data_IF_553932799949
#
_entry.id   IF_553932799949
#
_cell.length_a   1.000
_cell.length_b   1.000
_cell.length_c   1.000
_cell.angle_alpha   90.00
_cell.angle_beta   90.00
_cell.angle_gamma   90.00
#
_symmetry.space_group_name_H-M   'P 1'
#
loop_
_entity.id
_entity.type
_entity.pdbx_description
1 polymer ?
#
# COMPACT_ATOMS: atom_id res chain seq x y z
N UNK A 1 -19.52 29.05 -0.37
CA UNK A 1 -19.58 28.42 -1.53
C UNK A 1 -19.71 29.73 -2.56
N UNK A 2 -18.63 29.98 -2.79
CA UNK A 2 -18.66 31.19 -4.25
C UNK A 2 -19.36 30.55 -5.17
N UNK A 3 -20.13 31.70 -6.10
CA UNK A 3 -20.93 31.63 -7.11
C UNK A 3 -20.10 31.50 -8.50
N UNK A 4 -18.69 31.66 -8.10
CA UNK A 4 -17.86 31.68 -9.55
C UNK A 4 -17.76 30.50 -9.64
N UNK A 5 -18.19 29.99 -11.27
CA UNK A 5 -17.89 28.41 -11.40
C UNK A 5 -16.37 28.06 -11.57
N UNK A 6 -15.52 29.32 -12.13
CA UNK A 6 -13.98 29.01 -11.89
C UNK A 6 -13.28 28.76 -10.15
N UNK A 7 -14.21 29.24 -9.93
CA UNK A 7 -13.70 28.82 -7.73
C UNK A 7 -14.27 27.29 -8.08
N UNK A 8 -15.37 26.99 -8.35
CA UNK A 8 -16.23 25.82 -7.92
C UNK A 8 -15.33 24.45 -8.80
N UNK A 9 -14.86 24.89 -9.92
CA UNK A 9 -13.57 23.78 -10.46
C UNK A 9 -12.51 23.41 -9.62
N UNK A 10 -11.60 24.38 -8.98
CA UNK A 10 -11.33 24.20 -8.30
C UNK A 10 -11.26 23.68 -6.89
N UNK A 11 -12.35 24.08 -6.45
CA UNK A 11 -12.83 23.38 -4.98
C UNK A 11 -13.25 22.09 -5.03
N UNK A 12 -14.06 21.22 -6.28
CA UNK A 12 -14.67 20.41 -6.44
C UNK A 12 -13.42 19.57 -6.35
N UNK A 13 -12.06 19.89 -7.26
CA UNK A 13 -11.30 19.04 -7.48
C UNK A 13 -9.97 18.99 -6.02
N UNK A 14 -10.46 19.76 -5.30
CA UNK A 14 -9.45 19.66 -3.68
C UNK A 14 -10.00 19.18 -3.12
N UNK A 15 -11.41 18.99 -2.95
CA UNK A 15 -12.35 18.08 -2.51
C UNK A 15 -12.41 16.80 -2.74
N UNK A 16 -12.37 16.47 -3.73
CA UNK A 16 -12.19 14.73 -4.57
C UNK A 16 -10.98 14.67 -3.96
N UNK A 17 -9.63 15.34 -3.64
CA UNK A 17 -8.40 14.93 -3.34
C UNK A 17 -8.10 14.89 -2.22
N UNK A 18 -9.01 15.76 -1.07
CA UNK A 18 -9.15 15.35 0.47
C UNK A 18 -10.07 13.84 0.63
N UNK A 19 -10.75 13.79 -0.03
CA UNK A 19 -11.63 12.57 0.47
C UNK A 19 -11.28 11.41 -0.18
N UNK A 20 -10.32 11.52 -1.33
CA UNK A 20 -9.42 10.46 -1.28
C UNK A 20 -8.30 10.38 -0.27
N UNK A 21 -7.18 11.44 -0.20
CA UNK A 21 -6.77 11.16 0.83
C UNK A 21 -7.47 10.26 2.58
N UNK A 22 -8.66 11.15 2.78
CA UNK A 22 -9.06 10.29 3.71
C UNK A 22 -9.56 8.60 3.61
N UNK A 23 -10.23 8.40 2.51
CA UNK A 23 -10.29 7.15 1.89
C UNK A 23 -8.98 6.23 2.22
N UNK A 24 -7.38 6.50 1.82
CA UNK A 24 -6.58 5.83 2.02
C UNK A 24 -6.67 5.82 3.40
N UNK A 25 -6.03 6.82 4.13
CA UNK A 25 -6.01 6.63 5.46
C UNK A 25 -7.26 5.65 6.82
N UNK A 26 -8.15 5.77 6.02
CA UNK A 26 -9.18 4.33 6.34
C UNK A 26 -8.79 3.15 6.24
N UNK A 27 -8.66 3.18 4.75
CA UNK A 27 -8.16 2.12 4.25
C UNK A 27 -7.14 1.19 4.84
N UNK A 28 -5.68 2.24 5.33
CA UNK A 28 -4.03 1.82 5.28
C UNK A 28 -4.85 1.03 6.93
N UNK A 29 -5.39 1.42 7.79
CA UNK A 29 -6.04 1.21 9.16
C UNK A 29 -6.81 -0.14 9.15
N UNK A 30 -7.61 -0.42 8.32
CA UNK A 30 -8.52 -1.65 7.77
C UNK A 30 -8.51 -2.93 7.32
N UNK A 31 -8.55 -3.70 8.30
CA UNK A 31 -7.99 -5.21 8.41
C UNK A 31 -8.62 -5.70 6.32
N UNK A 32 -7.86 -6.86 6.33
CA UNK A 32 -8.42 -7.33 4.47
C UNK A 32 -9.94 -8.37 5.01
N UNK A 33 -9.83 -8.77 6.57
CA UNK A 33 -11.09 -9.46 6.27
C UNK A 33 -12.11 -8.29 6.56
N UNK A 34 -12.02 -7.20 7.16
CA UNK A 34 -12.94 -6.26 7.12
C UNK A 34 -13.44 -5.22 5.56
N UNK A 35 -12.30 -5.31 4.68
CA UNK A 35 -12.24 -4.78 3.37
C UNK A 35 -13.70 -4.97 2.28
N UNK A 36 -14.28 -4.35 1.87
CA UNK A 36 -15.32 -4.03 1.16
C UNK A 36 -16.23 -5.10 1.91
N UNK A 37 -16.51 -4.96 3.20
CA UNK A 37 -17.75 -5.90 4.22
C UNK A 37 -17.48 -7.06 4.07
N UNK A 38 -16.15 -7.95 3.86
CA UNK A 38 -15.93 -9.02 3.86
C UNK A 38 -16.26 -9.97 3.48
N UNK A 39 -16.81 -9.64 2.22
CA UNK A 39 -17.49 -10.75 1.01
C UNK A 39 -15.78 -11.20 0.24
N UNK A 40 -14.44 -10.73 -0.20
CA UNK A 40 -13.62 -10.98 -0.42
C UNK A 40 -12.95 -11.99 0.13
N UNK A 41 -13.08 -11.64 1.20
CA UNK A 41 -12.37 -12.59 2.59
C UNK A 41 -12.91 -14.23 2.25
N UNK A 42 -14.32 -14.37 2.22
CA UNK A 42 -14.48 -15.46 2.53
C UNK A 42 -14.47 -16.20 1.49
N UNK A 43 -14.02 -15.48 -0.09
CA UNK A 43 -13.46 -16.46 -1.14
C UNK A 43 -12.32 -16.81 -0.93
N UNK A 44 -11.25 -15.94 -0.75
CA UNK A 44 -9.56 -16.19 -0.29
C UNK A 44 -9.80 -17.23 0.86
N UNK A 45 -10.89 -17.30 2.00
CA UNK A 45 -10.60 -18.02 2.88
C UNK A 45 -11.02 -19.32 2.15
N UNK A 46 -12.01 -19.91 1.28
CA UNK A 46 -12.44 -20.85 0.36
C UNK A 46 -11.24 -20.99 -0.39
N UNK A 47 -10.32 -20.50 -1.18
CA UNK A 47 -9.72 -20.99 -2.35
C UNK A 47 -8.20 -21.63 -1.25
N UNK A 48 -7.72 -20.79 -0.12
CA UNK A 48 -7.03 -21.28 0.70
C UNK A 48 -7.29 -22.82 1.34
N UNK A 49 -8.43 -22.70 1.70
CA UNK A 49 -8.64 -24.30 1.80
C UNK A 49 -8.67 -25.38 1.10
N UNK A 50 -9.05 -24.88 -0.45
CA UNK A 50 -8.88 -25.66 -1.77
C UNK A 50 -7.29 -26.00 -1.66
N UNK A 51 -6.42 -25.17 -1.44
CA UNK A 51 -5.26 -24.82 -2.04
C UNK A 51 -3.85 -25.55 -1.03
N UNK A 52 -4.93 -25.43 -0.16
CA UNK A 52 -4.16 -26.39 1.28
C UNK A 52 -4.26 -28.22 1.60
N UNK A 53 -4.75 -28.59 0.48
CA UNK A 53 -5.03 -30.07 0.06
C UNK A 53 -3.70 -30.16 -0.55
N UNK A 54 -3.40 -28.81 -1.64
CA UNK A 54 -2.00 -29.07 -2.61
C UNK A 54 -1.49 -28.88 -1.63
N UNK A 55 -0.92 -27.87 -0.72
CA UNK A 55 0.16 -27.48 -0.14
C UNK A 55 0.69 -29.06 0.89
N UNK A 56 -0.58 -29.72 1.34
CA UNK A 56 0.01 -30.92 2.30
C UNK A 56 0.66 -31.89 0.73
N UNK A 57 0.21 -32.00 -0.06
CA UNK A 57 0.78 -33.08 -1.07
C UNK A 57 2.29 -32.73 -1.21
N UNK A 58 2.50 -31.32 -1.68
CA UNK A 58 3.84 -30.96 -1.73
C UNK A 58 4.66 -30.88 -0.36
N UNK A 59 3.88 -30.57 0.41
CA UNK A 59 5.35 -31.03 1.95
C UNK A 59 5.68 -32.38 1.46
N UNK A 60 5.10 -33.00 1.11
CA UNK A 60 5.59 -35.16 1.34
C UNK A 60 6.61 -34.81 0.03
N UNK A 61 6.04 -34.09 -1.04
CA UNK A 61 7.03 -34.21 -2.41
C UNK A 61 8.26 -33.74 -1.84
N UNK A 62 8.15 -32.39 -0.88
CA UNK A 62 9.43 -31.74 -0.40
C UNK A 62 10.46 -31.98 0.33
N UNK A 63 9.64 -32.86 1.43
CA UNK A 63 10.70 -33.54 2.62
C UNK A 63 11.05 -35.02 1.60
N UNK A 64 10.47 -35.54 0.98
CA UNK A 64 11.23 -36.56 0.12
C UNK A 64 12.29 -36.37 -0.69
N UNK A 65 12.41 -35.35 -1.14
CA UNK A 65 13.16 -34.65 -2.20
C UNK A 65 14.31 -34.14 -1.06
N UNK A 66 13.99 -33.48 -0.06
CA UNK A 66 14.84 -33.31 1.03
C UNK A 66 16.02 -34.38 1.63
N UNK A 67 14.47 -35.52 2.04
CA UNK A 67 15.94 -36.95 2.66
C UNK A 67 16.48 -37.35 1.48
N UNK A 68 16.10 -37.41 0.20
CA UNK A 68 17.11 -38.22 -0.92
C UNK A 68 18.60 -37.89 -1.08
N UNK A 69 18.63 -36.35 -0.90
CA UNK A 69 19.39 -35.32 -1.35
C UNK A 69 20.75 -35.72 -0.59
N UNK A 70 20.42 -35.73 0.97
CA UNK A 70 21.42 -36.23 1.94
C UNK A 70 22.05 -37.37 1.83
N UNK A 71 20.61 -38.12 1.59
CA UNK A 71 21.76 -40.26 1.21
C UNK A 71 22.37 -40.60 0.05
N UNK A 72 23.38 -39.71 -0.25
CA UNK A 72 24.69 -39.82 -1.27
C UNK A 72 25.76 -40.20 -0.51
N UNK A 73 25.53 -40.14 1.34
CA UNK A 73 26.82 -40.59 2.06
C UNK A 73 26.16 -41.40 2.88
N UNK A 74 25.71 -42.86 2.57
CA UNK A 74 25.05 -43.69 3.52
C UNK A 74 25.46 -43.79 5.06
N UNK A 75 27.02 -43.00 5.87
CA UNK A 75 27.25 -43.05 6.87
C UNK A 75 26.33 -41.61 7.77
N UNK A 76 25.87 -40.47 6.68
CA UNK A 76 24.68 -39.82 7.54
C UNK A 76 23.94 -39.80 8.31
N UNK A 77 22.84 -40.62 6.93
CA UNK A 77 21.69 -41.17 7.93
C UNK A 77 21.48 -42.00 8.73
N UNK A 78 22.84 -42.23 8.91
CA UNK A 78 22.75 -43.27 10.47
C UNK A 78 22.89 -42.98 11.84
N UNK A 79 22.52 -41.72 11.34
CA UNK A 79 22.36 -40.72 13.13
C UNK A 79 21.40 -40.15 13.16
N UNK A 80 20.60 -40.69 14.53
CA UNK A 80 19.24 -40.52 14.99
C UNK A 80 19.00 -39.15 15.40
N UNK A 81 20.12 -38.15 15.32
CA UNK A 81 19.92 -36.64 15.43
C UNK A 81 19.21 -36.19 14.04
N UNK A 82 20.31 -36.65 12.96
CA UNK A 82 19.60 -36.31 11.49
C UNK A 82 18.00 -36.48 11.40
N UNK A 83 17.75 -37.57 11.30
CA UNK A 83 16.07 -38.24 11.13
C UNK A 83 15.26 -37.45 11.95
N UNK A 84 15.37 -36.85 13.89
CA UNK A 84 14.86 -36.04 14.47
C UNK A 84 14.68 -34.84 14.01
N UNK A 85 15.79 -34.27 13.39
CA UNK A 85 16.09 -32.55 12.77
C UNK A 85 14.93 -32.73 11.76
N UNK A 86 15.07 -33.93 10.63
CA UNK A 86 14.40 -33.40 9.37
C UNK A 86 12.73 -33.69 9.63
N UNK A 87 12.21 -34.74 10.89
CA UNK A 87 11.04 -34.93 11.34
C UNK A 87 10.13 -33.53 11.85
N UNK A 88 11.54 -32.96 13.27
CA UNK A 88 10.73 -31.34 13.36
C UNK A 88 10.30 -30.83 12.57
N UNK A 89 11.41 -30.36 11.49
CA UNK A 89 11.03 -29.57 10.12
C UNK A 89 10.09 -29.97 9.51
N UNK A 90 9.37 -31.20 8.97
CA UNK A 90 8.13 -31.65 8.97
C UNK A 90 7.04 -30.99 9.42
N UNK A 91 6.89 -31.43 11.17
CA UNK A 91 6.27 -31.20 11.67
C UNK A 91 5.59 -29.82 12.08
N UNK A 92 7.26 -28.95 12.09
CA UNK A 92 6.80 -27.38 11.85
C UNK A 92 6.11 -26.91 10.39
N UNK A 93 6.60 -27.76 9.32
CA UNK A 93 6.29 -27.25 7.92
C UNK A 93 4.62 -27.63 7.64
N UNK A 94 4.15 -28.98 7.80
CA UNK A 94 2.90 -29.24 8.46
C UNK A 94 1.94 -27.97 9.07
N UNK A 95 2.44 -28.36 10.48
CA UNK A 95 1.93 -26.55 11.46
C UNK A 95 1.88 -25.31 10.49
N UNK A 96 2.52 -24.79 9.57
CA UNK A 96 2.74 -23.83 8.93
C UNK A 96 1.34 -23.65 7.98
N UNK A 97 1.48 -24.85 7.47
CA UNK A 97 0.58 -25.06 6.01
C UNK A 97 -1.18 -24.96 6.98
N UNK A 98 -0.98 -25.97 7.73
CA UNK A 98 -2.20 -26.42 8.24
C UNK A 98 -2.85 -24.96 9.51
N UNK A 99 -1.88 -23.95 10.22
CA UNK A 99 -2.53 -23.20 10.42
C UNK A 99 -1.67 -21.26 9.66
N UNK A 100 -1.89 -22.04 8.24
CA UNK A 100 -1.26 -20.57 7.76
C UNK A 100 -2.03 -19.64 7.66
N UNK A 101 -3.08 -19.69 7.49
CA UNK A 101 -4.18 -18.39 7.29
C UNK A 101 -4.02 -17.39 9.01
N UNK A 102 -4.13 -18.22 9.59
CA UNK A 102 -4.19 -17.65 11.44
C UNK A 102 -2.43 -17.15 11.68
N UNK A 103 -1.18 -17.74 10.69
CA UNK A 103 0.09 -16.96 10.68
C UNK A 103 0.30 -15.74 9.79
N UNK A 104 -0.82 -15.44 8.67
CA UNK A 104 -1.40 -14.33 7.85
C UNK A 104 -1.48 -13.62 8.57
N UNK A 105 -2.51 -13.45 8.96
CA UNK A 105 -3.56 -12.60 9.96
C UNK A 105 -2.72 -12.25 11.01
N UNK A 106 -1.65 -13.21 12.20
CA UNK A 106 -0.85 -12.55 12.98
C UNK A 106 0.19 -11.58 12.67
N UNK A 107 0.71 -11.72 11.40
CA UNK A 107 1.92 -11.14 10.92
C UNK A 107 0.93 -10.12 10.29
N UNK A 108 -0.25 -9.61 9.72
CA UNK A 108 -0.76 -8.71 9.40
C UNK A 108 -1.12 -7.86 10.30
N UNK A 109 -1.40 -8.19 11.61
CA UNK A 109 -2.02 -7.64 12.85
C UNK A 109 -0.68 -6.71 13.60
N UNK A 110 0.64 -7.58 13.25
CA UNK A 110 1.82 -6.77 13.56
C UNK A 110 1.81 -5.55 12.77
N UNK A 111 2.21 -5.75 11.56
CA UNK A 111 2.25 -4.40 10.24
C UNK A 111 1.21 -3.20 10.60
N UNK A 112 -0.02 -3.58 11.30
CA UNK A 112 -0.92 -2.91 11.53
C UNK A 112 -0.82 -2.21 12.77
N UNK A 113 -0.02 -2.84 14.14
CA UNK A 113 0.80 -2.51 15.30
C UNK A 113 1.86 -1.43 14.84
N UNK A 114 2.16 -1.51 13.77
CA UNK A 114 3.88 -0.84 13.39
C UNK A 114 3.22 0.37 12.79
N UNK A 115 2.15 0.30 11.92
CA UNK A 115 1.24 1.37 11.19
C UNK A 115 0.69 2.17 12.31
N UNK A 116 -0.37 2.12 13.16
CA UNK A 116 -0.29 2.89 14.61
C UNK A 116 0.28 3.16 15.22
N UNK A 117 1.56 2.57 15.03
CA UNK A 117 2.60 3.27 16.37
C UNK A 117 2.89 4.29 15.69
N UNK A 118 3.22 4.30 14.18
CA UNK A 118 3.85 5.50 13.38
C UNK A 118 2.68 6.83 13.35
N UNK A 119 1.43 6.62 13.26
CA UNK A 119 0.41 7.71 13.16
C UNK A 119 0.40 7.86 14.12
N UNK A 120 0.05 7.38 15.72
CA UNK A 120 0.06 7.99 17.40
C UNK A 120 1.60 8.96 17.48
N UNK A 121 2.65 8.37 16.96
CA UNK A 121 4.06 8.96 17.02
C UNK A 121 3.80 10.37 16.66
N UNK A 122 3.34 10.30 15.19
CA UNK A 122 3.74 11.64 14.29
C UNK A 122 2.46 12.47 15.05
N UNK A 123 1.71 12.38 16.23
CA UNK A 123 0.62 13.47 15.97
C UNK A 123 -0.42 14.22 15.11
N UNK A 124 -0.78 12.95 13.53
CA UNK A 124 -1.01 13.47 12.87
C UNK A 124 -2.02 12.96 12.81
N UNK A 125 -3.52 13.52 13.59
CA UNK A 125 -4.81 13.05 12.80
C UNK A 125 -5.08 12.80 11.43
N UNK A 126 -6.40 12.70 10.97
CA UNK A 126 -7.02 12.63 9.08
C UNK A 126 -6.40 13.52 8.72
N UNK A 127 -5.71 13.38 7.44
CA UNK A 127 -4.93 14.20 6.68
C UNK A 127 -5.45 15.59 7.15
N UNK A 128 -5.32 16.75 6.98
CA UNK A 128 -6.19 18.20 6.56
C UNK A 128 -6.29 18.22 5.26
N UNK A 129 -7.38 18.13 4.82
CA UNK A 129 -7.83 18.37 3.74
C UNK A 129 -6.66 20.10 2.91
N UNK A 130 -6.61 19.91 1.81
CA UNK A 130 -6.42 21.23 1.12
C UNK A 130 -7.13 22.09 0.65
N UNK A 131 -7.38 23.28 0.94
CA UNK A 131 -8.22 24.30 0.76
C UNK A 131 -7.68 25.56 0.12
N UNK A 132 -8.74 25.99 -0.60
CA UNK A 132 -7.89 26.68 -1.85
C UNK A 132 -7.99 28.16 -0.79
N UNK A 133 -7.20 29.03 -0.90
CA UNK A 133 -6.93 30.49 0.42
C UNK A 133 -7.94 31.08 -0.22
N UNK A 134 -8.14 32.16 0.71
CA UNK A 134 -8.95 32.71 0.26
C UNK A 134 -8.52 34.43 -0.64
N UNK A 135 -7.25 34.49 -0.78
CA UNK A 135 -6.61 35.56 -1.27
C UNK A 135 -6.64 34.67 -2.72
N UNK A 136 -6.59 33.60 -3.30
CA UNK A 136 -6.78 33.43 -4.74
C UNK A 136 -8.15 33.14 -4.80
N UNK A 137 -9.11 32.98 -3.79
CA UNK A 137 -10.78 33.05 -3.95
C UNK A 137 -11.04 34.60 -4.98
N UNK A 138 -10.29 35.85 -3.95
CA UNK A 138 -10.57 37.42 -4.12
C UNK A 138 -9.83 37.29 -5.85
N UNK A 139 -8.79 37.20 -5.57
CA UNK A 139 -8.01 37.33 -7.16
C UNK A 139 -8.99 36.83 -8.67
N UNK A 140 -9.46 35.42 -8.23
CA UNK A 140 -10.59 35.13 -9.30
C UNK A 140 -11.91 35.66 -9.71
N UNK A 141 -12.51 36.15 -8.13
CA UNK A 141 -13.60 36.57 -8.66
C UNK A 141 -13.27 38.20 -8.72
N UNK A 142 -12.50 38.60 -8.43
CA UNK A 142 -12.54 40.46 -9.03
C UNK A 142 -11.80 40.29 -10.38
N UNK A 143 -11.80 38.99 -11.38
CA UNK A 143 -11.26 39.25 -12.59
C UNK A 143 -12.62 39.12 -13.21
N UNK A 144 -12.92 40.50 -14.46
CA UNK A 144 -13.36 40.39 -15.71
C UNK A 144 -14.21 39.20 -16.56
N UNK A 145 -15.31 39.36 -17.12
CA UNK A 145 -15.74 38.44 -17.64
C UNK A 145 -14.81 37.74 -18.54
N UNK A 146 -14.01 38.53 -19.61
CA UNK A 146 -13.29 37.84 -20.39
C UNK A 146 -11.96 37.38 -20.06
N UNK A 147 -11.82 37.52 -18.33
CA UNK A 147 -10.31 37.01 -18.11
C UNK A 147 -10.60 36.28 -17.56
N UNK A 148 -12.04 35.59 -17.31
CA UNK A 148 -12.50 34.61 -16.66
C UNK A 148 -12.61 33.29 -17.78
N UNK A 149 -12.28 33.40 -18.97
CA UNK A 149 -12.53 32.47 -19.69
C UNK A 149 -11.36 31.86 -19.57
N UNK A 150 -10.17 32.28 -19.98
CA UNK A 150 -8.33 31.61 -20.00
C UNK A 150 -8.04 30.91 -18.26
N UNK A 151 -8.81 31.56 -17.43
CA UNK A 151 -8.79 30.83 -16.39
C UNK A 151 -9.65 30.48 -15.99
N UNK A 152 -10.91 29.75 -16.38
CA UNK A 152 -11.56 28.77 -16.27
C UNK A 152 -11.18 27.44 -17.31
N UNK A 153 -10.06 27.35 -18.37
CA UNK A 153 -9.41 26.63 -19.07
C UNK A 153 -8.14 26.12 -17.97
N UNK A 154 -7.47 27.14 -17.54
CA UNK A 154 -6.56 26.43 -16.67
C UNK A 154 -6.97 25.74 -15.44
N UNK A 155 -7.93 26.29 -14.37
CA UNK A 155 -8.64 25.58 -13.67
C UNK A 155 -9.35 24.28 -13.77
N UNK A 156 -10.17 24.04 -14.83
CA UNK A 156 -10.34 23.02 -15.60
C UNK A 156 -9.53 21.77 -16.16
N UNK A 157 -8.25 22.03 -16.75
CA UNK A 157 -7.25 21.23 -17.16
C UNK A 157 -6.11 20.81 -15.21
N UNK A 158 -6.28 21.73 -14.54
CA UNK A 158 -5.84 21.56 -13.13
C UNK A 158 -6.47 21.07 -12.48
N UNK A 159 -7.42 21.08 -12.41
CA UNK A 159 -8.68 20.02 -11.89
C UNK A 159 -8.56 18.65 -12.53
N UNK A 160 -8.57 18.35 -13.24
CA UNK A 160 -8.40 16.94 -14.30
C UNK A 160 -7.46 16.62 -13.59
N UNK A 161 -5.68 16.75 -13.47
CA UNK A 161 -4.85 16.40 -13.13
C UNK A 161 -5.14 16.16 -11.76
N UNK A 162 -5.28 16.88 -10.69
CA UNK A 162 -5.62 16.70 -9.57
C UNK A 162 -6.59 15.41 -9.65
N UNK A 163 -7.74 15.34 -10.09
CA UNK A 163 -8.80 14.61 -10.31
C UNK A 163 -7.89 13.05 -10.34
N UNK A 164 -7.11 12.72 -11.49
CA UNK A 164 -5.88 11.43 -12.00
C UNK A 164 -5.31 11.18 -10.84
N UNK A 165 -4.69 11.98 -10.51
CA UNK A 165 -3.23 11.95 -9.12
C UNK A 165 -4.45 11.31 -7.87
N UNK A 166 -5.13 11.70 -7.40
CA UNK A 166 -6.36 11.15 -6.85
C UNK A 166 -6.52 9.45 -7.14
N UNK A 167 -7.01 9.23 -8.04
CA UNK A 167 -7.25 8.11 -8.96
C UNK A 167 -6.24 7.12 -8.58
N UNK A 168 -4.79 7.82 -8.82
CA UNK A 168 -3.87 6.98 -9.22
C UNK A 168 -3.36 6.78 -8.13
N UNK A 169 -3.37 7.50 -6.17
CA UNK A 169 -3.15 7.55 -5.39
C UNK A 169 -3.94 6.34 -4.49
N UNK A 170 -5.16 6.43 -4.72
CA UNK A 170 -5.95 5.29 -4.01
C UNK A 170 -5.88 3.72 -4.79
N UNK A 171 -6.18 3.48 -5.90
CA UNK A 171 -5.72 2.48 -6.93
C UNK A 171 -4.34 1.86 -5.98
N UNK A 172 -3.58 2.20 -6.03
CA UNK A 172 -1.90 2.04 -5.08
C UNK A 172 -2.47 1.18 -4.18
N UNK A 173 -3.16 1.89 -2.88
CA UNK A 173 -3.59 1.34 -1.79
C UNK A 173 -4.47 0.04 -2.17
N UNK A 174 -5.47 0.11 -3.07
CA UNK A 174 -6.14 -0.71 -3.47
C UNK A 174 -5.74 -1.81 -3.46
N UNK A 175 -4.50 -2.06 -4.74
CA UNK A 175 -3.44 -2.68 -5.22
C UNK A 175 -2.42 -3.37 -3.89
N UNK A 176 -2.91 -2.60 -2.84
CA UNK A 176 -2.07 -3.49 -1.48
C UNK A 176 -2.59 -4.75 -1.36
N UNK A 177 -4.11 -4.35 -0.95
CA UNK A 177 -5.00 -5.44 -0.81
C UNK A 177 -5.30 -6.47 -1.85
N UNK A 178 -5.43 -6.37 -2.92
CA UNK A 178 -5.05 -7.29 -4.01
C UNK A 178 -3.97 -8.68 -3.27
N UNK A 179 -2.71 -7.77 -3.48
CA UNK A 179 -1.84 -8.37 -3.48
C UNK A 179 -1.51 -9.37 -1.82
N UNK A 180 -2.13 -8.83 -0.79
CA UNK A 180 -2.20 -9.09 -0.10
C UNK A 180 -3.39 -10.41 0.28
N UNK A 181 -4.52 -10.34 -0.63
CA UNK A 181 -5.51 -11.43 -0.75
C UNK A 181 -4.96 -12.55 -1.39
N UNK A 182 -3.70 -12.27 -2.55
CA UNK A 182 -3.36 -13.15 -3.73
C UNK A 182 -2.39 -14.02 -2.41
N UNK A 183 -1.17 -13.62 -1.80
CA UNK A 183 -0.16 -13.94 -1.04
C UNK A 183 -1.24 -14.73 -0.37
N UNK A 184 -1.89 -14.59 0.30
CA UNK A 184 -3.13 -15.40 1.77
C UNK A 184 -3.74 -16.39 0.84
N UNK A 185 -4.31 -16.29 -0.08
CA UNK A 185 -4.89 -17.84 -0.97
C UNK A 185 -3.87 -18.37 -1.19
N UNK A 186 -3.03 -18.24 -1.85
CA UNK A 186 -1.40 -19.10 -2.35
C UNK A 186 -0.87 -19.37 -0.83
N UNK A 187 -0.64 -19.28 0.34
CA UNK A 187 0.08 -19.57 1.10
C UNK A 187 0.05 -20.93 1.12
N UNK A 188 -0.55 -21.26 1.30
CA UNK A 188 -0.16 -23.46 1.30
C UNK A 188 0.93 -23.50 0.49
N UNK A 189 1.03 -23.06 -0.83
CA UNK A 189 2.08 -23.83 -1.59
C UNK A 189 3.64 -23.44 -1.39
N UNK A 190 3.64 -22.00 -0.93
CA UNK A 190 5.27 -21.88 -0.32
C UNK A 190 5.81 -22.38 0.35
N UNK A 191 4.93 -22.16 1.52
CA UNK A 191 4.53 -22.73 3.39
C UNK A 191 5.25 -24.01 3.12
N UNK A 192 4.59 -25.41 2.26
CA UNK A 192 5.22 -26.76 1.60
C UNK A 192 6.55 -26.99 1.70
N UNK A 193 7.36 -25.94 1.21
CA UNK A 193 8.73 -25.74 0.63
C UNK A 193 10.01 -25.62 1.98
N UNK A 194 9.32 -25.03 3.15
CA UNK A 194 9.97 -25.37 4.55
C UNK A 194 10.41 -26.83 4.90
N UNK A 195 9.38 -28.26 4.18
CA UNK A 195 10.00 -29.51 4.72
C UNK A 195 11.23 -29.81 4.15
N UNK A 196 11.76 -29.46 2.91
CA UNK A 196 12.81 -29.86 2.28
C UNK A 196 13.87 -28.37 2.03
N UNK A 197 15.11 -29.00 2.51
CA UNK A 197 16.49 -28.21 2.99
C UNK A 197 16.35 -27.36 1.78
N UNK A 198 16.58 -27.72 0.38
CA UNK A 198 16.97 -27.52 -0.70
C UNK A 198 15.97 -26.08 -1.10
N UNK A 199 14.64 -26.47 -1.28
CA UNK A 199 13.29 -25.84 -1.23
C UNK A 199 12.74 -24.75 -0.14
N UNK A 200 13.51 -24.78 0.88
CA UNK A 200 13.22 -23.78 2.02
C UNK A 200 13.52 -22.48 1.85
N UNK A 201 14.11 -21.62 0.95
CA UNK A 201 14.48 -20.35 0.30
C UNK A 201 13.16 -19.72 0.08
N UNK A 202 12.54 -20.65 -0.79
CA UNK A 202 11.44 -19.94 -1.67
C UNK A 202 10.44 -20.00 -0.44
N UNK A 203 10.19 -20.54 0.63
CA UNK A 203 9.30 -20.34 1.66
C UNK A 203 9.97 -18.83 2.58
N UNK A 204 11.18 -18.62 3.46
CA UNK A 204 11.29 -17.21 3.43
C UNK A 204 11.45 -16.57 2.57
N UNK A 205 11.66 -16.43 1.23
CA UNK A 205 11.18 -15.53 0.38
C UNK A 205 10.15 -15.22 0.19
N UNK A 206 9.10 -15.90 0.55
CA UNK A 206 7.43 -16.06 0.36
C UNK A 206 6.90 -14.91 1.34
N UNK A 207 7.47 -15.14 2.83
CA UNK A 207 7.19 -14.72 4.39
C UNK A 207 8.26 -13.16 4.19
N UNK A 208 9.13 -12.87 3.56
CA UNK A 208 9.73 -11.62 3.63
C UNK A 208 8.82 -11.19 2.71
N UNK A 209 8.62 -11.33 1.38
CA UNK A 209 7.34 -10.82 0.49
C UNK A 209 6.12 -10.60 1.08
N UNK A 210 5.51 -11.07 1.77
CA UNK A 210 4.35 -11.09 2.37
C UNK A 210 4.36 -9.42 3.21
N UNK A 211 5.66 -10.18 4.34
CA UNK A 211 6.27 -9.01 5.54
C UNK A 211 6.11 -7.43 4.42
N UNK A 212 6.84 -7.43 4.04
CA UNK A 212 6.81 -6.05 2.83
C UNK A 212 5.67 -5.51 2.06
N UNK A 213 4.92 -6.54 2.03
CA UNK A 213 3.27 -5.91 1.64
C UNK A 213 2.93 -5.63 2.42
N UNK A 214 2.79 -6.33 4.04
CA UNK A 214 2.26 -5.54 4.88
C UNK A 214 2.85 -4.12 5.42
N UNK A 215 3.97 -4.39 5.27
CA UNK A 215 5.13 -2.77 5.49
C UNK A 215 5.05 -1.72 4.55
N UNK A 216 4.56 -1.90 3.30
CA UNK A 216 4.52 -1.11 2.28
C UNK A 216 3.12 0.03 2.61
N UNK A 217 2.01 -0.80 3.75
CA UNK A 217 0.94 0.92 4.28
C UNK A 217 2.03 1.63 5.06
N UNK A 218 3.23 0.85 6.34
CA UNK A 218 3.92 1.68 6.90
C UNK A 218 4.75 3.33 5.94
N UNK A 219 5.09 2.87 5.34
CA UNK A 219 6.09 3.39 3.99
C UNK A 219 4.70 4.64 3.79
N UNK A 220 3.91 4.09 3.01
CA UNK A 220 2.80 4.90 2.59
C UNK A 220 1.75 6.43 3.56
N UNK A 221 1.97 5.67 4.58
CA UNK A 221 1.54 6.21 6.33
C UNK A 221 2.96 7.57 6.34
N UNK A 222 4.01 7.12 6.55
CA UNK A 222 5.02 7.93 6.12
C UNK A 222 5.13 8.79 5.07
N UNK A 223 4.94 8.33 3.86
CA UNK A 223 4.90 9.17 2.96
C UNK A 223 3.88 10.65 2.82
N UNK A 224 2.87 10.25 3.74
CA UNK A 224 1.56 11.18 3.74
C UNK A 224 2.06 11.98 4.95
N UNK A 225 2.77 11.61 6.19
CA UNK A 225 3.37 12.44 7.41
C UNK A 225 4.17 13.35 6.49
N UNK A 226 5.43 13.18 5.64
CA UNK A 226 6.16 13.56 5.17
C UNK A 226 5.94 14.92 4.41
N UNK A 227 5.12 14.36 3.75
CA UNK A 227 4.11 15.26 2.46
C UNK A 227 3.60 16.38 3.48
N UNK A 228 2.75 15.89 4.44
CA UNK A 228 1.68 17.28 5.11
C UNK A 228 2.81 18.17 5.89
N UNK A 229 3.94 17.88 6.31
CA UNK A 229 5.17 18.73 6.82
C UNK A 229 5.73 19.75 5.29
N UNK A 230 5.94 19.24 4.25
CA UNK A 230 6.26 19.38 3.27
C UNK A 230 5.51 20.84 2.89
N UNK A 231 4.41 20.34 2.21
CA UNK A 231 3.17 21.07 1.85
C UNK A 231 2.28 22.08 2.69
N UNK A 232 3.21 22.18 4.46
CA UNK A 232 2.66 22.84 5.09
C UNK A 232 2.78 24.40 4.83
N UNK A 233 3.44 24.81 3.76
CA UNK A 233 4.00 26.42 3.31
C UNK A 233 2.63 26.44 1.98
N UNK A 234 2.13 27.24 2.05
CA UNK A 234 1.44 27.71 0.89
C UNK A 234 1.98 28.15 -0.65
N UNK A 235 1.73 27.98 -1.60
CA UNK A 235 2.34 28.21 -2.75
C UNK A 235 3.11 29.76 -2.94
N UNK A 236 3.72 30.06 -3.11
CA UNK A 236 3.98 31.81 -2.70
C UNK A 236 3.64 31.79 -4.70
N UNK A 237 2.90 32.91 -4.28
CA UNK A 237 2.31 33.50 -6.14
C UNK A 237 2.93 35.02 -6.20
N UNK A 238 3.60 35.39 -6.76
CA UNK A 238 3.94 37.17 -7.78
C UNK A 238 2.36 37.56 -7.60
N UNK A 239 2.27 38.63 -6.90
CA UNK A 239 0.59 39.25 -6.17
C UNK A 239 0.44 40.28 -7.49
N UNK A 240 1.82 40.57 -7.78
CA UNK A 240 1.73 41.75 -8.69
C UNK A 240 1.90 41.37 -10.29
N UNK A 241 1.71 39.67 -10.55
CA UNK A 241 1.47 39.40 -12.45
C UNK A 241 -0.13 39.22 -12.50
N UNK A 242 -0.24 38.98 -13.54
CA UNK A 242 -1.86 39.27 -14.44
C UNK A 242 -2.51 37.96 -13.51
N UNK A 243 -3.83 38.39 -13.01
CA UNK A 243 -4.67 36.92 -12.33
C UNK A 243 -4.23 35.69 -13.13
N UNK A 244 -4.38 35.70 -13.97
CA UNK A 244 -4.37 34.12 -15.01
C UNK A 244 -2.68 33.63 -14.79
N UNK A 245 -1.93 34.16 -14.42
CA UNK A 245 -0.59 33.73 -13.96
C UNK A 245 -0.54 33.57 -12.96
N UNK A 246 -1.03 34.03 -11.91
CA UNK A 246 -1.08 33.93 -10.36
C UNK A 246 -1.90 32.84 -10.04
N UNK A 247 -3.14 32.38 -11.31
CA UNK A 247 -3.64 30.93 -10.96
C UNK A 247 -3.25 29.67 -11.44
N UNK A 248 -2.06 29.98 -12.40
CA UNK A 248 -1.83 29.03 -12.96
C UNK A 248 -0.26 28.62 -12.40
N UNK A 249 0.42 29.64 -11.58
CA UNK A 249 1.55 29.18 -11.02
C UNK A 249 1.08 28.88 -9.69
N UNK A 250 -0.21 29.16 -9.32
CA UNK A 250 -0.52 28.60 -7.90
C UNK A 250 -1.01 27.06 -8.42
N UNK A 251 -1.76 26.82 -9.38
CA UNK A 251 -2.60 25.11 -9.83
C UNK A 251 -1.24 24.21 -10.22
N UNK A 252 0.08 25.18 -10.86
CA UNK A 252 1.16 24.45 -11.14
C UNK A 252 2.14 23.76 -10.16
N UNK A 253 1.89 24.91 -9.15
CA UNK A 253 2.97 24.39 -7.48
C UNK A 253 2.22 23.28 -6.62
N UNK A 254 0.30 23.19 -6.85
CA UNK A 254 0.11 22.42 -6.30
C UNK A 254 -0.03 20.96 -6.84
N UNK A 255 -0.20 21.08 -8.49
CA UNK A 255 0.03 19.71 -8.90
C UNK A 255 1.50 18.99 -8.38
N UNK A 256 2.49 19.73 -8.82
CA UNK A 256 3.47 19.66 -8.31
C UNK A 256 3.39 18.82 -7.10
N UNK A 257 3.10 19.40 -5.77
CA UNK A 257 3.33 19.03 -4.89
C UNK A 257 2.48 17.85 -4.99
N UNK A 258 1.59 17.57 -5.04
CA UNK A 258 0.74 16.29 -5.27
C UNK A 258 1.50 15.79 -6.37
N UNK A 259 2.19 15.38 -6.95
CA UNK A 259 3.05 14.46 -8.06
C UNK A 259 4.18 13.98 -7.05
N UNK A 260 4.54 14.87 -6.16
CA UNK A 260 5.70 14.36 -5.28
C UNK A 260 5.29 13.52 -4.25
N UNK A 261 3.81 13.18 -3.48
CA UNK A 261 3.06 12.74 -2.60
C UNK A 261 2.76 11.11 -3.83
N UNK A 262 1.98 11.52 -5.32
CA UNK A 262 1.78 10.15 -5.53
C UNK A 262 2.79 9.17 -5.83
N UNK A 263 4.30 10.30 -6.34
CA UNK A 263 5.03 9.03 -6.78
C UNK A 263 5.76 8.67 -5.30
N UNK A 264 5.57 9.13 -4.35
CA UNK A 264 6.46 8.75 -2.95
C UNK A 264 5.62 7.18 -2.50
N UNK A 265 4.09 7.59 -2.76
CA UNK A 265 3.02 6.11 -2.29
C UNK A 265 3.18 4.93 -3.63
N UNK A 266 3.95 5.34 -4.64
CA UNK A 266 3.73 5.05 -5.38
C UNK A 266 5.40 3.73 -5.35
N UNK A 267 6.47 4.98 -4.96
CA UNK A 267 7.29 4.00 -4.55
C UNK A 267 7.41 3.00 -3.57
N UNK A 268 6.51 2.73 -3.09
CA UNK A 268 6.01 2.09 -1.35
C UNK A 268 6.86 0.89 -1.66
N UNK A 269 6.54 0.52 -2.47
CA UNK A 269 6.67 -1.51 -2.60
C UNK A 269 8.05 -1.18 -2.92
N UNK A 270 8.49 -0.78 -3.88
CA UNK A 270 10.41 -0.38 -4.12
C UNK A 270 10.92 -0.36 -3.14
N UNK A 271 10.61 1.01 -2.06
CA UNK A 271 11.51 0.60 -1.09
C UNK A 271 11.13 0.04 -0.14
N UNK A 272 10.64 -0.72 0.53
CA UNK A 272 10.03 -1.40 0.97
C UNK A 272 10.84 -3.30 1.08
N UNK A 273 10.69 -3.30 -0.44
CA UNK A 273 11.22 -4.72 -1.25
C UNK A 273 13.14 -4.40 -0.79
N UNK A 274 13.52 -2.98 -1.29
CA UNK A 274 14.63 -2.97 -1.27
C UNK A 274 15.20 -3.11 0.39
N UNK A 275 14.84 -2.64 1.13
CA UNK A 275 14.95 -2.56 2.49
C UNK A 275 14.97 -4.14 3.44
N UNK A 276 13.95 -5.21 2.39
CA UNK A 276 13.85 -6.47 2.75
C UNK A 276 14.62 -7.19 2.23
N UNK A 277 15.21 -6.57 1.03
CA UNK A 277 16.34 -7.41 0.71
C UNK A 277 15.68 -8.43 -0.49
N UNK A 278 14.91 -7.92 -1.34
CA UNK A 278 13.85 -9.03 -2.27
C UNK A 278 14.49 -7.84 -3.34
#
# INVERSE_FOLDING_TARGET
MSDNWVVQNLENALETWSEKLAEIWQLITTSPQNFKGGSIWSVIVNINGAVQAIGLALLVLFFTVGMVRPCGSFADVKKPEHALKLFIRFALAKGAITYGMELMLALFNIGQGIISTIMNAAGFGTPQGVTLPSSMVTTIEDCGFFESIPLWAVTLIGGLFITVLSFIMIMTVYGRFFKLYMYTALAPIPLSTFAGEPSQNVGKSFIKSYCAVLLEGAVIVLACIIFSVFAASPPQVDTSAAAVTQVWAYVGELIFNMLVLVGSVKMSDRIIREMMGL
#
